data_IF_603551172040
#
_entry.id   IF_603551172040
#
_cell.length_a   1.000
_cell.length_b   1.000
_cell.length_c   1.000
_cell.angle_alpha   90.00
_cell.angle_beta   90.00
_cell.angle_gamma   90.00
#
_symmetry.space_group_name_H-M   'P 1'
#
loop_
_entity.id
_entity.type
_entity.pdbx_description
1 polymer ?
#
# COMPACT_ATOMS: atom_id res chain seq x y z
N UNK A 1 -11.03 7.79 0.26
CA UNK A 1 -10.16 8.99 0.93
C UNK A 1 -9.21 8.66 1.63
N UNK A 2 -8.86 7.28 2.36
CA UNK A 2 -7.84 6.63 3.02
C UNK A 2 -6.38 6.78 2.11
N UNK A 3 -6.95 5.96 0.93
CA UNK A 3 -5.16 5.82 -0.05
C UNK A 3 -4.48 7.31 -0.41
N UNK A 4 -5.65 7.98 -0.68
CA UNK A 4 -5.35 9.24 -1.10
C UNK A 4 -4.55 10.16 -0.06
N UNK A 5 -5.07 9.99 1.21
CA UNK A 5 -4.30 10.89 2.21
C UNK A 5 -2.98 9.98 2.19
N UNK A 6 -2.97 9.08 3.16
CA UNK A 6 -1.34 8.49 2.46
C UNK A 6 -0.27 8.69 2.08
N UNK A 7 -0.51 8.49 0.10
CA UNK A 7 0.11 9.40 -0.94
C UNK A 7 0.75 10.67 -0.54
N UNK A 8 -0.65 11.63 -0.32
CA UNK A 8 -0.49 13.16 0.05
C UNK A 8 0.60 13.15 0.95
N UNK A 9 0.72 12.02 2.37
CA UNK A 9 1.55 12.26 3.58
C UNK A 9 2.96 12.10 3.06
N UNK A 10 2.93 10.97 2.55
CA UNK A 10 3.97 9.91 1.88
C UNK A 10 4.87 10.83 0.80
N UNK A 11 4.30 11.79 -0.45
CA UNK A 11 4.62 12.68 -1.14
C UNK A 11 5.57 14.03 -0.44
N UNK A 12 5.67 14.25 1.13
CA UNK A 12 6.26 15.10 1.48
C UNK A 12 7.61 14.89 2.53
N UNK A 13 7.50 13.55 2.41
CA UNK A 13 8.63 12.65 3.43
C UNK A 13 9.39 12.14 1.64
N UNK A 14 9.37 12.18 0.95
CA UNK A 14 10.34 10.98 -0.35
C UNK A 14 10.47 12.16 -1.38
N UNK A 15 11.25 12.95 -1.96
CA UNK A 15 11.71 12.89 -3.38
C UNK A 15 11.46 12.09 -4.32
N UNK A 16 10.81 10.84 -4.65
CA UNK A 16 10.60 10.16 -5.53
C UNK A 16 9.56 9.05 -4.95
N UNK A 17 7.91 9.17 -5.51
CA UNK A 17 6.98 8.16 -4.64
C UNK A 17 6.72 6.81 -5.95
N UNK A 18 7.31 6.62 -5.45
CA UNK A 18 6.71 4.35 -5.82
C UNK A 18 5.52 4.11 -5.33
N UNK A 19 4.34 3.85 -5.86
CA UNK A 19 3.08 2.83 -5.18
C UNK A 19 2.92 1.58 -5.81
N UNK A 20 2.99 0.83 -5.24
CA UNK A 20 2.81 -0.35 -5.71
C UNK A 20 1.69 -1.22 -5.31
N UNK A 21 0.85 -1.08 -6.46
CA UNK A 21 -0.10 -2.06 -6.93
C UNK A 21 -0.28 -3.44 -6.27
N UNK A 22 -0.95 -4.00 -5.36
CA UNK A 22 -0.81 -5.30 -4.95
C UNK A 22 -1.57 -6.07 -6.31
N UNK A 23 -1.10 -6.95 -6.89
CA UNK A 23 -2.19 -7.91 -7.93
C UNK A 23 -3.27 -8.65 -7.38
N UNK A 24 -3.82 -9.23 -8.33
CA UNK A 24 -5.43 -9.50 -8.42
C UNK A 24 -5.34 -10.56 -7.25
N UNK A 25 -4.30 -11.77 -7.73
CA UNK A 25 -3.83 -12.86 -7.32
C UNK A 25 -3.10 -12.95 -5.77
N UNK A 26 -2.22 -11.89 -5.55
CA UNK A 26 -1.55 -11.83 -4.22
C UNK A 26 -3.10 -11.47 -3.36
N UNK A 27 -3.34 -10.48 -3.85
CA UNK A 27 -4.95 -9.83 -2.78
C UNK A 27 -5.39 -11.27 -2.87
N UNK A 28 -6.50 -11.96 -3.57
CA UNK A 28 -6.64 -13.33 -3.47
C UNK A 28 -6.07 -14.13 -2.17
N UNK A 29 -4.73 -14.47 -2.61
CA UNK A 29 -4.19 -15.39 -1.87
C UNK A 29 -3.78 -14.89 -0.01
N UNK A 30 -3.97 -13.49 0.19
CA UNK A 30 -4.45 -12.95 1.44
C UNK A 30 -5.62 -12.46 1.90
N UNK A 31 -6.42 -12.39 1.28
CA UNK A 31 -7.90 -11.54 1.75
C UNK A 31 -8.95 -13.24 1.18
N UNK A 32 -8.51 -14.03 0.77
CA UNK A 32 -9.57 -15.44 -0.11
C UNK A 32 -10.40 -14.46 -0.85
N UNK A 33 -10.16 -13.19 -1.35
CA UNK A 33 -11.31 -12.56 -2.34
C UNK A 33 -10.77 -11.11 -3.26
N UNK A 34 -11.10 -11.59 -4.60
CA UNK A 34 -10.72 -10.47 -5.48
C UNK A 34 -10.92 -9.33 -5.08
N UNK A 35 -10.06 -7.99 -5.95
CA UNK A 35 -10.88 -6.79 -5.66
C UNK A 35 -11.62 -6.60 -6.60
N UNK A 36 -12.62 -5.18 -6.39
CA UNK A 36 -14.02 -5.32 -6.89
C UNK A 36 -13.06 -4.22 -8.22
N UNK A 37 -12.01 -4.36 -8.48
CA UNK A 37 -11.39 -2.83 -9.49
C UNK A 37 -9.99 -3.78 -9.97
N UNK A 38 -9.89 -4.08 -11.39
CA UNK A 38 -8.99 -4.62 -11.59
C UNK A 38 -7.58 -4.14 -11.47
N UNK A 39 -6.34 -4.98 -11.58
CA UNK A 39 -5.03 -4.52 -11.35
C UNK A 39 -4.88 -3.08 -12.42
N UNK A 40 -5.08 -3.66 -13.53
CA UNK A 40 -4.77 -2.50 -14.60
C UNK A 40 -5.78 -1.26 -14.19
N UNK A 41 -6.75 -1.33 -13.91
CA UNK A 41 -7.89 -0.22 -13.67
C UNK A 41 -7.39 0.55 -12.38
N UNK A 42 -6.66 0.15 -11.18
CA UNK A 42 -6.08 0.45 -9.63
C UNK A 42 -4.53 1.31 -10.55
N UNK A 43 -4.48 0.85 -11.42
CA UNK A 43 -2.94 1.23 -11.87
C UNK A 43 -2.83 2.28 -12.48
N UNK A 44 -4.11 2.44 -13.40
CA UNK A 44 -4.31 4.10 -14.06
C UNK A 44 -4.92 4.63 -12.87
N UNK A 45 -5.73 4.47 -12.38
CA UNK A 45 -5.71 5.78 -10.79
C UNK A 45 -5.05 6.26 -10.36
N UNK A 46 -4.12 5.37 -9.97
CA UNK A 46 -2.35 5.66 -8.71
C UNK A 46 -1.76 6.86 -10.38
N UNK A 47 -1.68 6.60 -11.24
CA UNK A 47 -1.23 6.82 -11.88
C UNK A 47 -1.29 8.33 -12.31
N UNK A 48 -2.55 8.77 -12.35
CA UNK A 48 -4.11 9.70 -12.85
C UNK A 48 -3.56 10.69 -11.42
N UNK A 49 -2.90 10.17 -10.27
CA UNK A 49 -3.20 10.96 -9.20
C UNK A 49 -1.40 11.93 -9.23
N UNK A 50 -1.75 12.78 -9.57
CA UNK A 50 -0.63 13.56 -10.15
C UNK A 50 0.63 14.14 -8.97
N UNK A 51 0.58 13.51 -7.82
CA UNK A 51 1.42 13.47 -6.94
C UNK A 51 2.27 11.80 -6.59
N UNK A 52 2.23 10.82 -7.56
CA UNK A 52 2.65 9.54 -7.54
C UNK A 52 3.53 9.65 -8.36
N UNK A 53 4.96 9.31 -8.64
CA UNK A 53 5.97 9.40 -9.90
C UNK A 53 6.22 8.22 -10.63
N UNK A 54 5.77 7.40 -10.23
CA UNK A 54 5.99 5.63 -10.45
C UNK A 54 4.36 4.81 -10.15
N UNK A 55 4.19 3.84 -10.86
CA UNK A 55 2.88 2.60 -10.15
C UNK A 55 4.01 1.37 -10.90
N UNK A 56 3.80 0.77 -10.05
CA UNK A 56 4.35 -0.40 -10.22
C UNK A 56 3.58 -1.94 -9.50
N UNK A 57 3.56 -2.85 -10.29
CA UNK A 57 2.67 -4.42 -10.00
C UNK A 57 3.81 -4.85 -8.37
N UNK A 58 2.94 -5.15 -7.87
CA UNK A 58 2.87 -5.58 -6.46
C UNK A 58 2.61 -7.09 -6.67
N UNK A 59 3.34 -7.89 -7.56
CA UNK A 59 3.08 -10.06 -7.03
C UNK A 59 3.13 -10.28 -5.85
N UNK A 60 3.54 -9.61 -4.74
CA UNK A 60 3.81 -10.43 -3.51
C UNK A 60 3.46 -9.49 -2.33
N UNK A 61 3.30 -10.34 -0.90
CA UNK A 61 3.04 -9.83 0.55
C UNK A 61 4.53 -9.35 0.77
N UNK A 62 5.42 -9.89 0.35
CA UNK A 62 6.79 -9.82 0.50
C UNK A 62 7.54 -8.57 -0.04
N UNK A 63 7.57 -7.74 0.59
CA UNK A 63 7.95 -6.15 0.20
C UNK A 63 9.53 -6.18 -0.49
N UNK A 64 10.21 -7.47 0.30
CA UNK A 64 11.72 -7.38 -0.37
C UNK A 64 12.13 -7.43 -1.89
N UNK A 65 10.66 -7.98 -2.38
CA UNK A 65 10.55 -8.62 -4.12
C UNK A 65 10.36 -7.56 -4.68
N UNK A 66 9.17 -6.77 -4.31
CA UNK A 66 9.21 -5.33 -4.57
C UNK A 66 10.70 -4.74 -4.77
N UNK A 67 11.51 -4.21 -3.77
CA UNK A 67 12.64 -3.75 -3.39
C UNK A 67 13.90 -4.10 -4.42
N UNK A 68 13.68 -5.82 -4.72
CA UNK A 68 14.81 -5.76 -5.61
C UNK A 68 15.22 -5.11 -7.21
N UNK A 69 13.77 -4.45 -7.95
CA UNK A 69 13.16 -4.09 -8.64
C UNK A 69 13.32 -2.60 -8.11
N UNK A 70 13.19 -2.05 -7.34
CA UNK A 70 12.24 -0.48 -7.26
C UNK A 70 13.51 0.21 -6.21
N UNK A 71 14.18 -0.80 -5.62
CA UNK A 71 15.26 -0.36 -4.57
C UNK A 71 14.95 1.19 -3.55
N UNK A 72 13.60 1.05 -2.95
CA UNK A 72 13.75 1.80 -2.31
C UNK A 72 13.72 1.94 -0.94
N UNK A 73 14.19 3.21 -0.10
CA UNK A 73 14.53 3.60 1.09
C UNK A 73 13.43 3.84 2.57
N UNK A 74 12.47 3.75 2.04
CA UNK A 74 11.34 4.29 2.87
C UNK A 74 9.75 3.76 2.50
N UNK A 75 9.78 2.71 3.18
CA UNK A 75 8.30 2.02 3.05
C UNK A 75 7.06 2.90 4.04
N UNK A 76 6.15 3.69 3.45
CA UNK A 76 4.90 4.38 4.02
C UNK A 76 4.02 3.82 4.53
N UNK A 77 3.41 3.52 6.00
CA UNK A 77 2.32 2.53 6.63
C UNK A 77 1.14 3.57 7.73
N UNK A 78 0.07 3.06 7.71
CA UNK A 78 -0.93 3.71 8.57
C UNK A 78 0.12 2.76 9.84
N UNK A 79 -0.03 3.59 11.20
CA UNK A 79 0.13 3.39 12.54
C UNK A 79 -0.63 1.99 12.95
N UNK A 80 -1.35 1.75 12.05
CA UNK A 80 -2.25 0.69 12.87
C UNK A 80 -1.51 -0.61 13.24
N UNK A 81 -0.56 -0.96 12.22
CA UNK A 81 0.59 -2.22 12.54
C UNK A 81 1.78 -1.67 13.41
N UNK A 82 1.65 -0.51 13.78
CA UNK A 82 2.77 -0.30 14.68
C UNK A 82 2.82 -0.80 16.27
N UNK A 83 4.32 -1.11 16.57
CA UNK A 83 3.73 -2.42 18.13
C UNK A 83 2.88 -3.36 17.65
N UNK A 84 2.93 -4.02 16.84
CA UNK A 84 1.88 -5.63 16.44
C UNK A 84 2.62 -6.37 15.78
N UNK A 85 3.05 -7.88 16.18
CA UNK A 85 3.56 -8.57 15.66
C UNK A 85 3.88 -8.87 14.30
N UNK A 86 2.66 -7.99 13.46
CA UNK A 86 2.70 -7.53 11.69
C UNK A 86 4.09 -6.40 11.59
N UNK A 87 3.68 -5.41 12.29
CA UNK A 87 4.81 -4.41 12.89
C UNK A 87 6.54 -4.72 12.69
N UNK A 88 6.61 -5.45 13.61
CA UNK A 88 7.51 -5.94 14.06
C UNK A 88 8.72 -6.39 12.66
N UNK A 89 7.62 -7.67 12.77
CA UNK A 89 8.13 -8.52 11.22
C UNK A 89 8.45 -7.49 9.87
N UNK A 90 7.51 -6.89 9.76
CA UNK A 90 7.88 -5.35 8.84
C UNK A 90 8.94 -4.55 8.38
N UNK A 91 8.99 -4.25 10.33
CA UNK A 91 10.46 -3.47 10.30
C UNK A 91 11.59 -4.54 9.95
N UNK A 92 11.63 -5.82 10.63
CA UNK A 92 12.18 -6.49 10.29
C UNK A 92 13.23 -7.07 8.58
N UNK A 93 11.99 -7.04 8.30
CA UNK A 93 11.86 -7.36 6.76
C UNK A 93 12.66 -6.35 6.04
N UNK A 94 12.27 -5.05 6.07
CA UNK A 94 13.10 -3.86 5.95
C UNK A 94 14.20 -3.31 6.10
N UNK A 95 14.56 -3.78 7.64
CA UNK A 95 15.87 -3.44 7.93
C UNK A 95 17.07 -4.77 7.56
N UNK A 96 16.47 -5.73 7.05
CA UNK A 96 17.37 -6.45 6.26
C UNK A 96 17.56 -5.58 4.40
N UNK A 97 16.73 -5.24 3.87
CA UNK A 97 16.83 -4.86 2.87
C UNK A 97 17.68 -3.20 3.01
N UNK A 98 18.15 -2.83 4.39
CA UNK A 98 18.56 -1.34 4.27
C UNK A 98 17.68 -0.17 4.64
N UNK A 99 16.48 -0.30 3.94
CA UNK A 99 15.07 0.15 4.27
C UNK A 99 14.64 0.25 5.26
N UNK A 100 13.65 1.28 5.38
CA UNK A 100 12.85 2.04 6.78
C UNK A 100 11.58 2.01 6.79
N UNK A 101 10.73 1.99 7.72
CA UNK A 101 9.48 2.21 7.89
C UNK A 101 9.04 3.13 8.55
N UNK A 102 7.80 3.96 7.61
CA UNK A 102 7.63 5.50 8.37
C UNK A 102 6.60 4.96 8.74
N UNK A 103 5.70 5.32 9.54
CA UNK A 103 4.17 5.34 9.54
C UNK A 103 3.89 6.89 10.18
N UNK A 104 2.07 6.52 9.78
CA UNK A 104 1.67 7.56 9.76
C UNK A 104 0.20 7.16 10.53
N UNK A 105 0.01 9.00 11.45
CA UNK A 105 -1.45 8.44 12.36
C UNK A 105 -2.34 7.86 11.36
N UNK A 106 -2.93 6.95 11.97
CA UNK A 106 -3.84 6.22 11.49
C UNK A 106 -5.37 7.18 11.22
N UNK A 107 -5.98 7.43 10.45
CA UNK A 107 -6.95 8.15 10.48
C UNK A 107 -8.23 6.98 10.04
N UNK A 108 -9.56 6.95 10.56
CA UNK A 108 -10.29 6.13 10.41
C UNK A 108 -10.82 6.85 9.26
N UNK A 109 -10.83 6.47 7.83
CA UNK A 109 -11.53 6.82 7.19
C UNK A 109 -12.67 5.85 6.03
N UNK A 110 -13.10 6.29 5.37
CA UNK A 110 -14.15 5.42 4.39
C UNK A 110 -13.45 4.35 3.29
N UNK A 111 -13.21 3.16 3.91
CA UNK A 111 -12.89 2.31 3.52
C UNK A 111 -13.49 1.12 2.36
N UNK A 112 -13.08 0.32 1.08
CA UNK A 112 -13.56 -0.36 0.36
C UNK A 112 -14.65 -1.24 0.87
N UNK A 113 -14.39 -2.05 2.76
CA UNK A 113 -15.16 -2.74 3.20
C UNK A 113 -16.62 -2.01 3.30
N UNK A 114 -16.67 -0.67 4.22
CA UNK A 114 -17.76 0.03 4.22
C UNK A 114 -18.42 0.22 3.34
N UNK A 115 -17.54 0.48 1.84
CA UNK A 115 -18.67 1.17 0.80
C UNK A 115 -19.05 -0.21 0.39
N UNK A 116 -18.47 -1.31 0.11
CA UNK A 116 -18.99 -2.68 -0.15
C UNK A 116 -20.49 -3.33 0.86
N UNK A 117 -20.00 -2.97 1.95
CA UNK A 117 -21.50 -3.39 3.43
C UNK A 117 -23.07 -2.18 2.51
N UNK A 118 -22.04 -0.88 2.32
CA UNK A 118 -23.37 0.14 2.32
C UNK A 118 -24.04 -0.49 0.61
N UNK A 119 -23.56 -0.90 -0.22
CA UNK A 119 -24.22 -1.43 -1.99
C UNK A 119 -25.05 -2.84 -1.41
N UNK A 120 -24.61 -3.40 -0.37
CA UNK A 120 -24.80 -5.05 -0.35
C UNK A 120 -26.56 -4.09 0.75
N UNK A 121 -26.96 -4.02 1.49
CA UNK A 121 -27.67 -3.23 2.31
C UNK A 121 -29.08 -2.81 1.74
N UNK A 122 -28.65 -2.60 0.40
CA UNK A 122 -29.97 -1.82 -0.65
C UNK A 122 -30.51 -2.94 -1.35
#
# INVERSE_FOLDING_TARGET
MGHLNILKRARRYCDYLVVGAVSDEALFEMKGKYPVVALSERMEILEAIGIVDEVVPDFSIDKRRVWQRVRFDVLFKGDDWKGTAKGHKLEGEMAEIGARVHYFPYTRQTSSTELRRALVGY
#
